data_IF_708955558065
#
_entry.id   IF_708955558065
#
_cell.length_a   1.000
_cell.length_b   1.000
_cell.length_c   1.000
_cell.angle_alpha   90.00
_cell.angle_beta   90.00
_cell.angle_gamma   90.00
#
_symmetry.space_group_name_H-M   'P 1'
#
loop_
_entity.id
_entity.type
_entity.pdbx_description
1 polymer ?
#
# COMPACT_ATOMS: atom_id res chain seq x y z
N UNK A 1 -20.08 -15.00 -34.06
CA UNK A 1 -19.05 -15.48 -32.66
C UNK A 1 -19.68 -16.51 -32.12
N UNK A 2 -18.66 -18.05 -31.52
CA UNK A 2 -18.89 -19.11 -31.24
C UNK A 2 -18.91 -18.52 -29.40
N UNK A 3 -19.59 -19.41 -28.82
CA UNK A 3 -19.15 -19.54 -27.49
C UNK A 3 -17.95 -19.43 -27.08
N UNK A 4 -16.69 -19.88 -27.45
CA UNK A 4 -15.16 -19.53 -27.01
C UNK A 4 -14.96 -18.66 -27.34
N UNK A 5 -15.12 -17.81 -28.52
CA UNK A 5 -14.47 -16.60 -28.98
C UNK A 5 -15.15 -15.57 -28.16
N UNK A 6 -16.43 -15.67 -27.54
CA UNK A 6 -17.16 -14.85 -26.61
C UNK A 6 -16.09 -15.05 -25.12
N UNK A 7 -16.55 -16.18 -25.13
CA UNK A 7 -15.65 -16.45 -23.46
C UNK A 7 -13.81 -15.86 -23.60
N UNK A 8 -13.17 -16.01 -24.68
CA UNK A 8 -11.91 -15.51 -24.81
C UNK A 8 -12.16 -13.60 -24.95
N UNK A 9 -12.79 -12.98 -25.62
CA UNK A 9 -13.10 -11.99 -26.14
C UNK A 9 -13.16 -11.07 -24.84
N UNK A 10 -14.60 -12.00 -23.67
CA UNK A 10 -14.73 -11.49 -22.20
C UNK A 10 -13.48 -11.52 -21.20
N UNK A 11 -12.65 -12.42 -21.33
CA UNK A 11 -11.71 -12.70 -21.08
C UNK A 11 -10.83 -11.73 -21.30
N UNK A 12 -10.30 -11.35 -22.54
CA UNK A 12 -9.21 -10.29 -23.03
C UNK A 12 -9.68 -9.05 -22.48
N UNK A 13 -11.21 -8.54 -22.43
CA UNK A 13 -11.88 -7.18 -21.61
C UNK A 13 -11.16 -7.46 -20.00
N UNK A 14 -11.70 -8.56 -19.17
CA UNK A 14 -11.64 -8.21 -18.16
C UNK A 14 -9.74 -8.11 -17.78
N UNK A 15 -8.91 -9.02 -18.77
CA UNK A 15 -7.60 -8.80 -18.22
C UNK A 15 -6.77 -7.20 -18.71
N UNK A 16 -7.46 -6.91 -19.54
CA UNK A 16 -7.08 -5.70 -20.20
C UNK A 16 -7.66 -4.30 -19.06
N UNK A 17 -9.06 -3.92 -18.67
CA UNK A 17 -9.63 -3.50 -17.69
C UNK A 17 -8.74 -3.46 -16.31
N UNK A 18 -8.61 -4.70 -15.94
CA UNK A 18 -7.85 -5.28 -14.52
C UNK A 18 -6.63 -4.56 -14.88
N UNK A 19 -5.36 -4.64 -15.73
CA UNK A 19 -4.14 -3.97 -15.42
C UNK A 19 -4.42 -2.17 -15.53
N UNK A 20 -5.36 -2.06 -16.57
CA UNK A 20 -5.39 -0.34 -16.16
C UNK A 20 -5.76 0.16 -14.49
N UNK A 21 -7.04 -0.62 -14.25
CA UNK A 21 -7.17 -0.60 -12.93
C UNK A 21 -5.85 -0.48 -12.18
N UNK A 22 -4.95 -1.39 -11.94
CA UNK A 22 -4.63 -1.71 -11.21
C UNK A 22 -3.24 -0.64 -11.60
N UNK A 23 -3.01 -0.31 -12.40
CA UNK A 23 -1.88 0.76 -13.50
C UNK A 23 -2.05 2.70 -12.97
N UNK A 24 -3.39 2.62 -12.99
CA UNK A 24 -4.14 3.78 -12.25
C UNK A 24 -4.06 4.11 -10.71
N UNK A 25 -4.22 2.49 -10.07
CA UNK A 25 -4.58 3.12 -8.49
C UNK A 25 -2.70 3.07 -8.23
N UNK A 26 -1.80 2.33 -8.73
CA UNK A 26 -0.35 2.16 -8.66
C UNK A 26 0.09 3.96 -8.61
N UNK A 27 0.08 4.54 -9.84
CA UNK A 27 0.54 5.79 -10.05
C UNK A 27 -0.31 6.65 -9.18
N UNK A 28 -1.40 6.70 -8.91
CA UNK A 28 -2.10 7.57 -8.01
C UNK A 28 -1.59 7.39 -6.17
N UNK A 29 -1.36 5.66 -5.92
CA UNK A 29 -0.68 5.87 -4.66
C UNK A 29 0.56 6.29 -4.54
N UNK A 30 1.12 6.10 -5.75
CA UNK A 30 3.35 6.53 -5.80
C UNK A 30 3.26 7.72 -5.80
N UNK A 31 2.02 8.43 -6.51
CA UNK A 31 2.69 9.92 -6.38
C UNK A 31 2.35 10.17 -5.13
N UNK A 32 1.45 10.23 -4.57
CA UNK A 32 1.18 10.27 -2.87
C UNK A 32 1.56 9.96 -1.87
N UNK A 33 2.66 9.19 -2.05
CA UNK A 33 3.65 8.45 -1.41
C UNK A 33 4.48 9.82 -0.29
N UNK A 34 3.55 9.54 0.85
CA UNK A 34 4.62 10.06 1.91
C UNK A 34 5.91 9.25 2.48
N UNK A 35 6.43 8.09 2.35
CA UNK A 35 7.10 7.36 2.92
C UNK A 35 8.23 6.55 2.28
N UNK A 36 9.47 6.66 2.29
CA UNK A 36 10.61 6.24 1.31
C UNK A 36 11.32 4.93 2.26
N UNK A 37 11.92 3.99 1.31
CA UNK A 37 12.49 3.11 2.21
C UNK A 37 14.02 3.30 3.01
N UNK A 38 13.75 2.84 3.95
CA UNK A 38 14.87 3.37 5.00
C UNK A 38 14.31 4.12 6.16
N UNK A 39 12.98 4.43 6.14
CA UNK A 39 11.90 5.23 6.97
C UNK A 39 11.32 4.49 7.98
N UNK A 40 11.46 4.50 9.43
CA UNK A 40 10.77 4.42 10.29
C UNK A 40 9.18 4.61 10.28
N UNK A 41 8.45 3.70 10.82
CA UNK A 41 6.79 4.49 10.38
C UNK A 41 6.02 3.50 11.33
N UNK A 42 5.07 4.13 12.02
CA UNK A 42 4.28 3.27 13.02
C UNK A 42 2.97 3.56 12.84
N UNK A 43 2.01 2.40 12.85
CA UNK A 43 0.26 2.25 13.08
C UNK A 43 0.30 2.16 14.60
N UNK A 44 -0.92 1.67 15.08
CA UNK A 44 -1.21 1.53 16.33
C UNK A 44 -0.81 0.03 17.23
N UNK A 45 -0.27 -0.55 16.15
CA UNK A 45 0.61 -2.06 16.59
C UNK A 45 1.73 -1.82 16.84
N UNK A 46 2.30 -1.76 15.55
CA UNK A 46 4.22 -2.26 15.35
C UNK A 46 4.21 -0.67 14.45
N UNK A 47 5.73 -1.02 14.96
CA UNK A 47 6.98 0.16 14.07
C UNK A 47 7.75 -0.89 13.39
N UNK A 48 8.17 -0.29 11.73
CA UNK A 48 8.71 -0.97 10.84
C UNK A 48 9.51 -0.25 10.69
N UNK A 49 10.77 -0.25 10.24
CA UNK A 49 11.86 0.09 9.17
C UNK A 49 11.31 -0.34 7.48
N UNK A 50 11.08 0.80 6.40
CA UNK A 50 10.39 0.07 5.67
C UNK A 50 11.66 -0.21 4.81
N UNK A 51 11.17 -1.41 4.03
CA UNK A 51 12.18 -2.18 3.13
C UNK A 51 11.53 -2.09 1.38
N UNK A 52 10.64 -1.97 1.62
CA UNK A 52 9.79 -1.74 0.22
C UNK A 52 8.00 -1.15 0.38
N UNK A 53 7.44 -0.95 -0.68
CA UNK A 53 6.02 -1.10 -0.36
C UNK A 53 4.86 -1.86 -1.91
N UNK A 54 3.80 -1.94 -1.55
CA UNK A 54 3.22 -2.32 -2.69
C UNK A 54 2.03 -1.74 -2.51
N UNK A 55 0.92 -2.31 -3.59
CA UNK A 55 -0.76 -1.56 -3.72
C UNK A 55 -1.40 -2.42 -2.46
N UNK A 56 -2.10 -1.35 -1.70
CA UNK A 56 -3.32 -2.40 -1.03
C UNK A 56 -4.19 -2.98 -1.85
N UNK A 57 -4.60 -4.07 -1.78
CA UNK A 57 -5.70 -5.32 -2.38
C UNK A 57 -6.83 -4.71 -1.88
N UNK A 58 -6.86 -3.72 -0.85
CA UNK A 58 -8.41 -3.41 -0.28
C UNK A 58 -8.63 -2.53 -0.97
N UNK A 59 -7.84 -1.85 -2.16
CA UNK A 59 -8.26 -0.14 -2.67
C UNK A 59 -9.15 -0.67 -3.93
N UNK A 60 -10.36 -2.14 -4.22
CA UNK A 60 -10.80 -2.15 -5.04
C UNK A 60 -12.23 -1.79 -4.08
N UNK A 61 -12.60 -1.57 -3.42
CA UNK A 61 -13.74 -1.36 -2.97
C UNK A 61 -14.28 0.15 -3.44
N UNK A 62 -15.53 0.64 -3.67
CA UNK A 62 -15.94 1.63 -4.75
C UNK A 62 -15.34 2.48 -4.21
N UNK A 63 -15.43 3.10 -2.98
CA UNK A 63 -15.30 4.11 -2.07
C UNK A 63 -13.82 4.38 -1.38
N UNK A 64 -13.41 3.74 -1.72
CA UNK A 64 -12.06 3.87 -1.03
C UNK A 64 -10.89 4.65 -2.00
N UNK A 65 -9.69 5.58 -1.97
CA UNK A 65 -8.98 5.91 -2.94
C UNK A 65 -7.35 4.89 -2.49
N UNK A 66 -6.98 4.18 -3.56
CA UNK A 66 -5.62 3.57 -3.67
C UNK A 66 -4.76 3.94 -2.55
N UNK A 67 -3.89 3.05 -1.59
CA UNK A 67 -2.97 3.25 -1.12
C UNK A 67 -1.80 2.57 -1.09
N UNK A 68 -0.79 2.44 -0.27
CA UNK A 68 0.58 1.80 -0.03
C UNK A 68 0.06 0.87 1.12
N UNK A 69 0.93 -0.23 0.95
CA UNK A 69 1.48 -0.95 2.11
C UNK A 69 2.86 -1.08 1.77
N UNK A 70 3.53 -0.52 2.76
CA UNK A 70 4.71 -0.79 3.39
C UNK A 70 5.08 -2.04 4.06
N UNK A 71 6.39 -3.00 3.56
CA UNK A 71 6.42 -3.97 3.89
C UNK A 71 7.95 -3.32 5.00
N UNK A 72 8.00 -4.41 6.02
CA UNK A 72 9.51 -3.97 6.38
C UNK A 72 9.71 -5.10 7.78
N UNK A 73 10.73 -4.87 8.52
CA UNK A 73 11.09 -5.55 10.17
C UNK A 73 10.83 -4.84 11.21
N UNK A 74 9.85 -5.30 12.41
CA UNK A 74 9.25 -4.75 13.23
C UNK A 74 10.71 -4.62 14.26
N UNK A 75 10.61 -2.96 14.51
CA UNK A 75 11.57 -2.45 15.33
C UNK A 75 11.43 -2.08 16.58
N UNK A 76 11.92 -1.32 17.41
CA UNK A 76 10.85 -0.42 18.78
C UNK A 76 10.57 0.39 18.21
N UNK A 77 9.84 1.35 19.28
CA UNK A 77 9.71 2.60 19.23
C UNK A 77 11.10 3.33 18.70
N UNK A 78 12.04 3.08 19.28
CA UNK A 78 13.51 4.22 19.28
C UNK A 78 14.12 3.99 18.12
N UNK A 79 13.47 3.15 17.11
CA UNK A 79 14.01 3.01 15.71
C UNK A 79 14.81 1.35 15.83
N UNK A 80 15.50 0.84 16.68
CA UNK A 80 16.12 0.16 17.03
C UNK A 80 16.01 -1.53 16.45
N UNK A 81 16.10 -2.75 15.99
CA UNK A 81 15.84 -3.98 15.74
C UNK A 81 15.04 -4.53 17.12
N UNK A 82 13.63 -5.49 17.06
CA UNK A 82 13.76 -6.58 18.06
C UNK A 82 14.68 -7.45 18.14
N UNK A 83 14.66 -7.61 19.12
CA UNK A 83 15.67 -8.67 19.21
C UNK A 83 15.43 -10.03 18.65
N UNK A 84 14.49 -10.19 18.18
CA UNK A 84 13.25 -11.09 17.37
C UNK A 84 12.34 -10.13 16.24
N UNK A 85 12.93 -9.66 15.18
CA UNK A 85 12.26 -9.13 14.06
C UNK A 85 11.18 -9.94 13.52
N UNK A 86 10.19 -9.23 13.32
CA UNK A 86 9.07 -10.18 12.11
C UNK A 86 8.79 -9.34 11.04
N UNK A 87 8.39 -9.85 9.76
CA UNK A 87 7.85 -9.67 8.90
C UNK A 87 6.74 -8.99 9.36
N UNK A 88 6.38 -7.87 8.72
CA UNK A 88 5.19 -6.98 9.00
C UNK A 88 4.98 -5.76 8.07
N UNK A 89 3.39 -5.26 7.96
CA UNK A 89 3.25 -4.61 7.07
C UNK A 89 2.38 -3.53 7.58
N UNK A 90 2.91 -2.18 7.22
CA UNK A 90 1.88 -1.22 7.49
C UNK A 90 1.34 -0.61 6.54
N UNK A 91 -0.17 -0.42 6.65
CA UNK A 91 -1.03 0.72 5.42
C UNK A 91 -0.97 1.91 5.48
N UNK A 92 -0.87 2.83 4.34
CA UNK A 92 -0.78 4.17 4.51
C UNK A 92 -1.45 4.94 5.23
N UNK A 93 -2.98 4.60 5.02
CA UNK A 93 -4.10 4.79 5.79
C UNK A 93 -3.96 4.45 6.96
N UNK A 94 -3.22 3.81 7.89
CA UNK A 94 -3.13 3.99 9.19
C UNK A 94 -1.59 4.36 9.67
N UNK A 95 -0.93 5.17 9.15
CA UNK A 95 0.19 5.88 9.49
C UNK A 95 0.16 6.67 10.41
N UNK A 96 0.68 6.36 11.70
CA UNK A 96 0.60 7.56 12.88
C UNK A 96 1.83 8.43 12.79
N UNK A 97 3.08 7.48 12.42
CA UNK A 97 4.40 8.43 12.36
C UNK A 97 5.17 8.09 11.75
N UNK A 98 5.67 9.17 11.33
CA UNK A 98 7.04 8.89 9.91
C UNK A 98 8.24 9.70 10.63
N UNK A 99 9.11 8.43 11.01
CA UNK A 99 10.49 8.82 11.26
C UNK A 99 10.83 9.71 12.75
N UNK A 100 9.58 9.57 13.79
CA UNK A 100 8.87 9.94 14.95
C UNK A 100 7.94 11.00 14.97
N UNK A 101 8.11 11.55 13.75
CA UNK A 101 7.17 12.77 13.65
C UNK A 101 5.46 12.15 12.99
N UNK A 102 4.38 12.82 13.92
CA UNK A 102 2.85 12.69 13.49
C UNK A 102 2.92 12.67 12.43
N UNK A 103 1.89 11.85 11.54
CA UNK A 103 1.56 12.49 10.25
C UNK A 103 0.48 12.95 10.52
N UNK A 104 0.59 14.37 9.76
CA UNK A 104 -0.69 15.47 9.48
C UNK A 104 -1.82 14.90 8.39
N UNK A 105 -2.75 14.47 9.25
CA UNK A 105 -3.92 13.85 8.25
C UNK A 105 -4.16 12.51 7.60
N UNK A 106 -4.79 11.45 7.89
CA UNK A 106 -4.82 10.15 7.21
C UNK A 106 -5.77 10.35 6.02
N UNK A 107 -5.70 11.33 5.24
CA UNK A 107 -6.67 10.98 4.01
C UNK A 107 -6.08 12.25 3.13
N UNK A 108 -5.92 11.41 2.12
CA UNK A 108 -5.35 12.60 0.84
C UNK A 108 -6.25 14.19 1.05
N UNK A 109 -5.26 15.03 1.49
CA UNK A 109 -6.03 16.57 2.14
C UNK A 109 -6.96 16.99 1.22
N UNK A 110 -7.85 17.52 1.76
CA UNK A 110 -8.68 18.86 1.43
C UNK A 110 -7.76 20.21 2.21
#
# INVERSE_FOLDING_TARGET
>A
MTEQEYREALHRIKVKAENERRMLAKEFATEHNPVKVGDYISDCFDTIRVEGWDISHRGYEYTSLPCLVYKGKTCKKDGTPRKYPKKCSVEQRNLLRVNGEPVKNCGYGE
#
